data_IF_053723018231
#
_entry.id   IF_053723018231
#
_cell.length_a   1.000
_cell.length_b   1.000
_cell.length_c   1.000
_cell.angle_alpha   90.00
_cell.angle_beta   90.00
_cell.angle_gamma   90.00
#
_symmetry.space_group_name_H-M   'P 1'
#
loop_
_entity.id
_entity.type
_entity.pdbx_description
1 polymer ?
#
# COMPACT_ATOMS: atom_id res chain seq x y z
N UNK A 1 34.19 30.45 -19.94
CA UNK A 1 32.62 29.58 -19.54
C UNK A 1 33.14 28.49 -19.69
N UNK A 2 33.12 27.40 -18.59
CA UNK A 2 32.96 26.06 -18.81
C UNK A 2 31.38 25.62 -19.33
N UNK A 3 31.36 24.94 -20.82
CA UNK A 3 30.25 24.28 -21.23
C UNK A 3 30.39 22.86 -20.04
N UNK A 4 28.90 22.64 -19.48
CA UNK A 4 28.70 21.46 -18.99
C UNK A 4 27.54 20.79 -19.97
N UNK A 5 28.00 19.13 -20.06
CA UNK A 5 26.92 18.47 -20.91
C UNK A 5 26.39 18.03 -19.58
N UNK A 6 24.52 17.94 -20.01
CA UNK A 6 23.63 17.26 -19.09
C UNK A 6 23.15 16.10 -20.40
N UNK A 7 23.67 14.86 -19.56
CA UNK A 7 22.52 13.36 -20.36
C UNK A 7 21.44 13.46 -19.36
N UNK A 8 20.51 13.58 -19.82
CA UNK A 8 18.91 13.12 -18.84
C UNK A 8 18.63 11.28 -19.44
N UNK A 9 18.58 10.40 -18.67
CA UNK A 9 18.31 8.82 -18.80
C UNK A 9 17.02 8.68 -18.17
N UNK A 10 16.38 8.15 -19.22
CA UNK A 10 14.93 8.23 -18.53
C UNK A 10 14.48 6.06 -18.79
N UNK A 11 13.86 6.03 -17.62
CA UNK A 11 13.82 4.50 -17.85
C UNK A 11 11.91 3.89 -17.83
N UNK A 12 11.46 3.70 -18.94
CA UNK A 12 9.93 3.55 -18.93
C UNK A 12 9.38 2.45 -19.01
N UNK A 13 8.89 2.07 -17.90
CA UNK A 13 8.17 0.79 -17.91
C UNK A 13 7.17 0.53 -18.72
N UNK A 14 7.54 -0.31 -20.12
CA UNK A 14 6.36 -0.83 -21.10
C UNK A 14 5.54 -2.18 -20.69
N UNK A 15 4.56 -2.55 -21.18
CA UNK A 15 3.59 -3.93 -21.06
C UNK A 15 3.46 -3.95 -19.49
N UNK A 16 3.14 -5.28 -19.11
CA UNK A 16 2.61 -6.21 -17.94
C UNK A 16 3.90 -6.18 -17.03
N UNK A 17 3.54 -6.02 -15.19
CA UNK A 17 4.84 -6.42 -14.62
C UNK A 17 4.22 -7.63 -14.13
N UNK A 18 4.98 -8.87 -14.45
CA UNK A 18 4.69 -9.77 -13.89
C UNK A 18 4.84 -10.00 -12.18
N UNK A 19 4.51 -11.51 -11.49
CA UNK A 19 4.63 -11.33 -10.18
C UNK A 19 6.00 -12.12 -10.04
N UNK A 20 6.78 -11.48 -9.07
CA UNK A 20 8.49 -12.22 -8.54
C UNK A 20 8.95 -11.06 -8.32
N UNK A 21 10.34 -11.83 -8.92
CA UNK A 21 11.81 -10.88 -8.81
C UNK A 21 12.55 -11.32 -9.85
N UNK A 22 12.40 -10.00 -10.79
CA UNK A 22 13.36 -10.24 -12.13
C UNK A 22 14.47 -9.15 -11.81
N UNK A 23 15.37 -9.43 -12.72
CA UNK A 23 16.82 -8.38 -13.28
C UNK A 23 16.49 -8.16 -14.58
N UNK A 24 16.38 -6.79 -14.64
CA UNK A 24 16.15 -6.00 -16.49
C UNK A 24 17.44 -5.40 -16.17
N UNK A 25 18.26 -6.41 -17.43
CA UNK A 25 19.61 -5.98 -17.91
C UNK A 25 19.58 -4.49 -18.38
N UNK A 26 20.27 -3.54 -18.04
CA UNK A 26 20.45 -2.11 -18.63
C UNK A 26 21.82 -2.66 -19.54
N UNK A 27 21.43 -2.46 -20.90
CA UNK A 27 22.73 -2.23 -22.30
C UNK A 27 21.89 -1.25 -22.85
N UNK A 28 22.64 0.10 -22.52
CA UNK A 28 22.44 1.51 -23.46
C UNK A 28 23.20 1.00 -24.74
N UNK A 29 23.21 1.20 -25.82
CA UNK A 29 24.02 1.43 -27.25
C UNK A 29 24.72 2.79 -26.73
N UNK A 30 26.48 2.74 -27.46
CA UNK A 30 27.03 3.69 -27.50
C UNK A 30 26.27 4.86 -27.54
N UNK A 31 26.30 5.99 -26.57
CA UNK A 31 25.50 7.06 -27.42
C UNK A 31 27.32 8.11 -27.45
N UNK A 32 27.91 8.66 -28.59
CA UNK A 32 28.36 9.17 -29.11
C UNK A 32 27.84 10.69 -29.50
N UNK A 33 28.14 11.72 -28.37
CA UNK A 33 27.84 13.15 -28.33
C UNK A 33 28.67 13.88 -29.82
N UNK A 34 28.44 14.43 -30.45
CA UNK A 34 29.51 15.14 -31.74
C UNK A 34 28.68 17.10 -31.42
N UNK A 35 29.53 17.77 -31.42
CA UNK A 35 29.77 19.04 -31.95
C UNK A 35 30.10 19.67 -33.10
N UNK A 36 29.01 19.84 -33.54
CA UNK A 36 29.52 20.86 -34.65
C UNK A 36 29.65 22.50 -34.27
N UNK A 37 30.55 22.84 -35.09
CA UNK A 37 31.41 24.30 -34.96
C UNK A 37 30.77 24.36 -36.23
N UNK A 38 30.45 25.96 -35.59
CA UNK A 38 29.63 26.79 -36.28
C UNK A 38 30.53 27.89 -37.24
N UNK A 39 32.33 28.06 -36.87
CA UNK A 39 33.30 28.62 -37.33
C UNK A 39 34.61 27.29 -37.13
N UNK A 40 35.56 27.36 -37.83
CA UNK A 40 36.60 26.45 -37.97
C UNK A 40 37.55 26.69 -36.71
N UNK A 41 37.44 25.32 -36.08
CA UNK A 41 37.87 25.76 -34.57
C UNK A 41 39.38 25.47 -34.38
N UNK A 42 40.24 25.08 -35.57
CA UNK A 42 41.44 25.48 -36.13
C UNK A 42 41.94 25.00 -36.95
N UNK A 43 42.31 25.35 -38.31
CA UNK A 43 43.37 24.55 -39.00
C UNK A 43 42.33 23.89 -40.12
N UNK A 44 42.82 23.21 -41.04
CA UNK A 44 42.33 22.67 -42.24
C UNK A 44 40.40 22.10 -42.19
N UNK A 45 39.39 22.48 -42.38
CA UNK A 45 38.31 22.44 -42.16
C UNK A 45 37.59 21.23 -41.02
N UNK A 46 37.80 21.44 -39.80
CA UNK A 46 37.14 20.71 -38.57
C UNK A 46 36.48 21.33 -38.04
N UNK A 47 35.26 21.19 -39.59
CA UNK A 47 33.82 20.71 -39.03
C UNK A 47 32.99 20.13 -37.87
N UNK A 48 33.66 19.20 -37.47
CA UNK A 48 32.84 18.29 -36.46
C UNK A 48 34.27 17.68 -35.68
N UNK A 49 34.08 17.95 -34.17
CA UNK A 49 35.02 17.03 -33.30
C UNK A 49 34.08 16.06 -32.75
N UNK A 50 34.46 14.82 -32.42
CA UNK A 50 33.99 13.76 -31.86
C UNK A 50 34.12 13.95 -30.14
N UNK A 51 32.67 14.65 -29.59
CA UNK A 51 33.14 14.76 -28.50
C UNK A 51 32.62 13.50 -27.41
N UNK A 52 32.48 13.51 -26.44
CA UNK A 52 32.51 13.00 -25.17
C UNK A 52 31.51 11.65 -25.35
N UNK A 53 31.90 10.26 -25.29
CA UNK A 53 30.98 9.26 -25.68
C UNK A 53 30.35 8.71 -23.82
N UNK A 54 29.22 8.38 -24.33
CA UNK A 54 28.29 7.63 -22.68
C UNK A 54 28.36 6.06 -23.56
N UNK A 55 29.37 5.29 -22.52
CA UNK A 55 29.19 4.29 -22.88
C UNK A 55 28.49 3.53 -21.70
N UNK A 56 27.45 2.47 -21.21
CA UNK A 56 26.52 2.18 -19.82
C UNK A 56 27.21 0.14 -20.21
N UNK A 57 28.49 0.00 -20.12
CA UNK A 57 28.31 -1.26 -20.74
C UNK A 57 27.96 -2.36 -19.91
N UNK A 58 27.31 -2.03 -18.79
CA UNK A 58 26.40 -3.30 -18.10
C UNK A 58 25.68 -2.28 -16.95
N UNK A 59 24.54 -2.35 -16.65
CA UNK A 59 23.61 -2.28 -15.13
C UNK A 59 22.64 -3.18 -15.09
N UNK A 60 21.57 -3.49 -14.30
CA UNK A 60 20.17 -4.00 -14.03
C UNK A 60 19.76 -3.26 -12.77
N UNK A 61 18.35 -3.45 -13.70
CA UNK A 61 17.22 -2.95 -12.61
C UNK A 61 16.84 -4.51 -11.75
N UNK A 62 16.49 -4.14 -10.42
CA UNK A 62 15.80 -5.71 -10.28
C UNK A 62 14.56 -4.89 -9.78
N UNK A 63 13.63 -5.15 -9.87
CA UNK A 63 11.91 -5.08 -10.32
C UNK A 63 11.52 -6.37 -9.14
N UNK A 64 10.86 -5.98 -7.52
CA UNK A 64 10.27 -7.04 -6.80
C UNK A 64 8.64 -6.85 -6.92
N UNK A 65 8.03 -7.35 -7.98
CA UNK A 65 6.28 -7.27 -7.92
C UNK A 65 6.01 -8.33 -6.97
N UNK A 66 4.87 -8.19 -6.15
CA UNK A 66 4.50 -8.77 -5.49
C UNK A 66 3.23 -8.49 -4.11
N UNK A 67 2.14 -9.29 -3.72
CA UNK A 67 1.88 -8.77 -2.52
C UNK A 67 2.69 -9.27 -0.88
N UNK A 68 1.90 -9.85 -0.03
CA UNK A 68 1.89 -10.14 1.19
C UNK A 68 0.81 -11.40 0.91
N UNK A 69 0.81 -12.80 1.45
CA UNK A 69 0.05 -13.83 1.68
C UNK A 69 -0.84 -13.13 3.02
N UNK A 70 -2.31 -13.42 2.73
CA UNK A 70 -3.13 -13.16 3.67
C UNK A 70 -4.49 -13.65 3.66
N UNK A 71 -3.80 -14.65 4.65
CA UNK A 71 -4.95 -16.03 5.26
C UNK A 71 -6.70 -15.67 5.78
N UNK A 72 -7.17 -16.17 5.36
CA UNK A 72 -8.83 -16.06 6.07
C UNK A 72 -8.29 -15.98 8.36
N UNK A 73 -9.23 -14.87 8.52
CA UNK A 73 -8.92 -14.66 9.59
C UNK A 73 -10.84 -15.18 10.59
N UNK A 74 -10.61 -16.25 11.25
CA UNK A 74 -11.53 -16.62 12.06
C UNK A 74 -11.34 -15.97 13.57
N UNK A 75 -12.49 -15.45 13.48
CA UNK A 75 -12.56 -14.57 14.82
C UNK A 75 -13.84 -15.76 16.30
N UNK A 76 -13.01 -16.09 16.94
CA UNK A 76 -14.21 -17.31 18.13
C UNK A 76 -14.65 -15.91 18.84
N UNK A 77 -16.13 -15.62 18.62
CA UNK A 77 -16.81 -14.49 18.82
C UNK A 77 -17.42 -14.53 20.71
N UNK A 78 -17.20 -16.05 20.83
CA UNK A 78 -17.74 -16.90 22.06
C UNK A 78 -19.40 -16.81 22.21
N UNK A 79 -19.23 -17.38 23.47
CA UNK A 79 -21.19 -17.40 23.51
C UNK A 79 -21.46 -15.94 24.60
N UNK A 80 -22.50 -15.77 24.22
CA UNK A 80 -23.16 -14.08 25.63
C UNK A 80 -24.41 -14.33 26.00
N UNK A 81 -24.95 -13.83 27.00
CA UNK A 81 -26.31 -14.13 27.58
C UNK A 81 -26.67 -13.13 26.97
N UNK A 82 -28.10 -12.88 26.89
CA UNK A 82 -29.00 -12.41 25.80
C UNK A 82 -29.51 -11.76 27.42
N UNK A 83 -29.25 -10.88 27.85
CA UNK A 83 -30.23 -9.63 28.66
C UNK A 83 -30.37 -8.43 28.07
N UNK A 84 -31.46 -7.83 28.60
CA UNK A 84 -32.89 -6.54 28.40
C UNK A 84 -31.60 -5.68 28.09
N UNK A 85 -30.36 -5.60 29.24
CA UNK A 85 -29.49 -4.83 29.42
C UNK A 85 -28.17 -5.09 28.45
N UNK A 86 -27.61 -5.96 27.80
CA UNK A 86 -26.82 -5.95 26.86
C UNK A 86 -26.73 -4.71 25.83
N UNK A 87 -25.92 -3.82 26.16
CA UNK A 87 -25.43 -2.74 25.08
C UNK A 87 -24.11 -3.42 24.11
N UNK A 88 -23.55 -4.07 24.68
CA UNK A 88 -22.18 -4.31 24.19
C UNK A 88 -21.75 -5.51 24.61
N UNK A 89 -20.64 -6.81 23.65
CA UNK A 89 -20.08 -7.39 24.66
C UNK A 89 -18.91 -7.21 24.97
N UNK A 90 -17.45 -7.77 25.87
CA UNK A 90 -16.51 -7.69 26.40
C UNK A 90 -15.62 -8.02 24.43
N UNK A 91 -14.61 -6.75 24.28
CA UNK A 91 -13.77 -6.71 23.06
C UNK A 91 -12.97 -8.72 23.02
N UNK A 92 -12.99 -9.03 21.55
CA UNK A 92 -12.32 -9.73 20.96
C UNK A 92 -11.02 -9.22 20.27
N UNK A 93 -9.98 -9.52 21.21
CA UNK A 93 -8.45 -8.95 20.20
C UNK A 93 -8.34 -9.95 18.99
N UNK A 94 -7.88 -9.50 17.72
CA UNK A 94 -7.91 -10.61 16.54
C UNK A 94 -6.60 -9.34 16.06
N UNK A 95 -5.77 -10.12 14.75
CA UNK A 95 -4.91 -9.44 13.87
C UNK A 95 -5.30 -10.03 12.55
N UNK A 96 -4.89 -9.22 11.47
CA UNK A 96 -5.32 -9.75 10.33
C UNK A 96 -3.36 -9.85 10.09
N UNK A 97 -2.79 -10.77 9.31
CA UNK A 97 -1.49 -11.43 9.44
C UNK A 97 -1.05 -10.94 7.78
N UNK A 98 -0.20 -10.34 7.80
CA UNK A 98 0.45 -10.09 6.60
C UNK A 98 1.93 -10.99 6.03
N UNK A 99 2.13 -12.30 5.82
CA UNK A 99 2.92 -13.27 5.54
C UNK A 99 4.03 -12.80 4.18
N UNK A 100 5.06 -13.30 4.56
CA UNK A 100 6.26 -13.11 2.76
C UNK A 100 6.03 -12.03 2.58
N UNK A 101 5.81 -10.90 3.26
CA UNK A 101 5.80 -9.67 2.46
C UNK A 101 6.96 -8.85 1.36
N UNK A 102 6.88 -8.62 -0.14
CA UNK A 102 8.29 -8.46 -0.45
C UNK A 102 8.55 -7.08 0.27
N UNK A 103 10.12 -6.62 0.19
CA UNK A 103 10.79 -5.37 0.50
C UNK A 103 9.95 -4.35 -0.14
N UNK A 104 9.70 -3.31 0.77
CA UNK A 104 8.69 -2.16 0.78
C UNK A 104 9.89 -0.51 0.34
N UNK A 105 10.55 -0.59 -0.50
CA UNK A 105 11.56 0.07 -0.60
C UNK A 105 11.15 2.18 -0.55
N UNK A 106 9.84 1.93 -0.88
CA UNK A 106 9.52 3.39 -1.26
C UNK A 106 9.83 4.04 -2.67
N UNK A 107 9.17 5.12 -2.65
CA UNK A 107 9.55 6.21 -4.09
C UNK A 107 9.88 7.67 -3.42
N UNK A 108 10.40 7.95 -4.59
CA UNK A 108 11.11 9.25 -4.32
C UNK A 108 10.07 10.15 -5.06
N UNK A 109 9.57 11.43 -4.41
CA UNK A 109 8.71 12.06 -4.86
C UNK A 109 9.24 13.37 -5.84
N UNK A 110 8.57 14.00 -6.70
CA UNK A 110 8.96 14.89 -7.61
C UNK A 110 8.88 16.09 -6.91
N UNK A 111 9.99 16.82 -6.80
CA UNK A 111 9.93 18.73 -6.24
C UNK A 111 9.17 19.58 -6.96
N UNK A 112 8.48 20.65 -6.66
CA UNK A 112 8.34 21.55 -7.79
C UNK A 112 8.84 21.22 -9.51
N UNK A 113 8.02 20.28 -9.98
CA UNK A 113 8.34 19.58 -11.51
C UNK A 113 9.52 19.55 -11.66
N UNK A 114 10.16 19.07 -10.47
CA UNK A 114 11.59 18.27 -11.15
C UNK A 114 11.32 16.74 -10.82
N UNK A 115 11.42 16.01 -11.66
CA UNK A 115 11.58 14.47 -11.74
C UNK A 115 12.71 14.01 -10.56
N UNK A 116 12.10 13.01 -10.08
CA UNK A 116 13.80 12.55 -8.49
C UNK A 116 14.91 11.98 -9.42
N UNK A 117 16.17 12.91 -9.56
CA UNK A 117 16.86 12.96 -10.59
C UNK A 117 18.30 12.53 -9.66
N UNK A 118 18.99 11.50 -10.12
CA UNK A 118 20.27 11.05 -9.35
C UNK A 118 21.22 11.88 -10.03
N UNK A 119 21.17 13.19 -9.52
CA UNK A 119 22.83 13.49 -10.34
C UNK A 119 24.36 13.24 -10.03
N UNK A 120 25.35 12.56 -10.55
CA UNK A 120 26.47 12.28 -10.50
C UNK A 120 27.56 13.31 -10.90
N UNK A 121 28.03 14.13 -10.08
CA UNK A 121 29.43 14.75 -10.30
C UNK A 121 30.73 14.42 -10.04
N UNK A 122 31.02 13.23 -9.88
CA UNK A 122 32.09 12.92 -10.13
C UNK A 122 33.13 12.05 -9.02
N UNK A 123 32.19 13.25 -7.34
CA UNK A 123 33.19 13.08 -5.93
C UNK A 123 31.65 11.72 -5.36
N UNK A 124 31.40 10.92 -6.13
CA UNK A 124 30.43 9.68 -4.89
C UNK A 124 29.31 10.81 -4.07
N UNK A 125 29.09 11.93 -4.61
CA UNK A 125 27.90 12.76 -4.01
C UNK A 125 26.77 12.34 -5.05
N UNK A 126 25.68 11.60 -4.29
CA UNK A 126 24.60 11.24 -5.01
C UNK A 126 23.06 12.36 -3.66
N UNK A 127 22.76 13.13 -5.07
CA UNK A 127 21.68 14.19 -4.56
C UNK A 127 20.17 13.31 -4.14
N UNK A 128 19.69 12.51 -3.26
CA UNK A 128 18.51 12.04 -3.45
C UNK A 128 17.43 13.23 -2.87
N UNK A 129 16.78 12.81 -3.73
CA UNK A 129 15.21 13.67 -2.76
C UNK A 129 14.84 13.06 -1.49
N UNK A 130 13.66 13.37 -1.06
CA UNK A 130 13.00 12.96 -0.19
C UNK A 130 12.34 11.42 -0.15
N UNK A 131 12.80 10.17 0.44
CA UNK A 131 12.52 9.14 0.21
C UNK A 131 10.64 9.40 0.63
N UNK A 132 9.95 8.84 0.14
CA UNK A 132 8.59 8.32 0.60
C UNK A 132 8.52 7.21 0.76
N UNK A 133 8.11 6.37 2.27
CA UNK A 133 7.81 5.29 2.86
C UNK A 133 6.31 4.72 1.83
N UNK A 134 6.65 3.74 1.65
CA UNK A 134 5.23 2.77 1.32
C UNK A 134 4.61 2.79 2.45
N UNK A 135 3.23 2.80 2.27
CA UNK A 135 1.93 2.56 2.93
C UNK A 135 1.17 1.35 2.71
N UNK A 136 0.26 0.85 3.73
CA UNK A 136 -0.76 -0.27 3.74
C UNK A 136 -1.88 -0.08 4.12
N UNK A 137 -3.18 -0.40 3.67
CA UNK A 137 -4.19 0.30 3.95
C UNK A 137 -5.15 -0.37 3.62
N UNK A 138 -6.36 -0.82 4.79
CA UNK A 138 -7.62 -2.18 4.55
C UNK A 138 -8.33 -1.51 4.28
N UNK A 139 -9.34 -2.00 3.17
CA UNK A 139 -10.57 -1.93 2.78
C UNK A 139 -11.31 -2.89 3.71
N UNK A 140 -12.53 -3.07 4.25
CA UNK A 140 -13.47 -3.76 4.34
C UNK A 140 -14.88 -3.52 3.99
N UNK A 141 -14.96 -4.47 4.12
CA UNK A 141 -16.53 -4.46 3.06
C UNK A 141 -17.66 -5.84 4.12
N UNK A 142 -18.59 -5.34 4.81
CA UNK A 142 -19.14 -6.58 5.61
C UNK A 142 -20.18 -7.02 4.42
N UNK A 143 -20.19 -9.06 4.60
CA UNK A 143 -20.86 -9.49 3.39
C UNK A 143 -22.23 -9.34 3.63
N UNK A 144 -23.12 -9.28 4.80
CA UNK A 144 -24.30 -9.10 4.99
C UNK A 144 -24.98 -7.40 5.11
N UNK A 145 -24.06 -6.72 4.87
CA UNK A 145 -24.18 -5.37 5.16
C UNK A 145 -24.11 -4.67 6.25
N UNK A 146 -24.82 -3.55 5.92
CA UNK A 146 -24.44 -2.88 7.99
C UNK A 146 -26.11 -2.65 8.38
N UNK A 147 -25.76 -2.25 9.79
CA UNK A 147 -26.91 -1.82 10.84
C UNK A 147 -26.15 -0.92 11.31
N UNK A 148 -26.79 -0.02 11.81
CA UNK A 148 -26.53 1.03 12.97
C UNK A 148 -26.87 1.13 14.47
N UNK A 149 -25.73 1.07 15.17
CA UNK A 149 -25.24 1.26 16.74
C UNK A 149 -26.46 2.66 17.34
N UNK A 150 -26.40 2.15 18.58
CA UNK A 150 -27.40 2.97 19.12
C UNK A 150 -26.10 4.51 19.41
N UNK A 151 -25.13 4.74 18.98
CA UNK A 151 -24.10 5.92 19.05
C UNK A 151 -24.32 6.26 17.52
N UNK A 152 -25.07 5.84 16.73
CA UNK A 152 -25.59 6.69 15.36
C UNK A 152 -24.01 5.51 14.44
N UNK A 153 -23.09 5.14 14.73
CA UNK A 153 -22.12 4.68 14.19
C UNK A 153 -22.69 3.39 13.39
N UNK A 154 -21.61 2.68 12.41
CA UNK A 154 -22.09 1.86 11.60
C UNK A 154 -21.55 0.35 12.55
N UNK A 155 -21.73 -0.87 11.77
CA UNK A 155 -21.71 -2.25 12.38
C UNK A 155 -21.87 -3.20 11.64
N UNK A 156 -21.40 -4.53 11.17
CA UNK A 156 -21.41 -5.30 10.02
C UNK A 156 -22.46 -5.90 10.62
N UNK A 157 -23.74 -6.80 9.80
CA UNK A 157 -24.39 -7.43 9.90
C UNK A 157 -24.59 -8.88 10.45
N UNK A 158 -25.54 -9.34 11.49
CA UNK A 158 -25.57 -10.88 11.12
C UNK A 158 -25.59 -11.26 10.18
N UNK A 159 -25.17 -12.89 9.53
CA UNK A 159 -25.71 -13.66 8.67
C UNK A 159 -27.59 -14.00 9.13
N UNK A 160 -28.36 -13.80 8.09
CA UNK A 160 -29.69 -14.07 7.78
C UNK A 160 -29.75 -15.30 7.91
N UNK A 161 -29.28 -16.42 9.10
CA UNK A 161 -29.77 -17.45 9.08
C UNK A 161 -31.23 -18.05 9.96
N UNK A 162 -32.19 -18.88 9.65
CA UNK A 162 -32.65 -19.32 10.87
C UNK A 162 -32.91 -19.27 12.47
N UNK A 163 -31.84 -19.42 13.04
CA UNK A 163 -31.15 -19.70 14.11
C UNK A 163 -29.93 -18.28 13.97
N UNK A 164 -30.49 -17.55 13.33
CA UNK A 164 -29.83 -16.49 13.50
C UNK A 164 -30.28 -15.57 15.33
N UNK A 165 -29.08 -15.16 15.76
CA UNK A 165 -29.58 -13.71 16.92
C UNK A 165 -30.22 -12.66 15.77
N UNK A 166 -31.00 -12.01 16.64
CA UNK A 166 -31.12 -10.69 16.54
C UNK A 166 -31.32 -9.47 17.56
N UNK A 167 -31.26 -8.09 17.01
CA UNK A 167 -31.31 -6.94 17.44
C UNK A 167 -29.73 -6.69 18.18
N UNK A 168 -28.49 -7.30 17.18
CA UNK A 168 -27.18 -7.05 17.54
C UNK A 168 -26.61 -6.92 16.02
N UNK A 169 -24.89 -6.28 16.57
CA UNK A 169 -24.40 -6.77 15.47
C UNK A 169 -23.01 -6.38 15.76
N UNK A 170 -22.03 -6.69 14.40
CA UNK A 170 -20.64 -6.62 15.13
C UNK A 170 -19.54 -5.30 14.60
N UNK A 171 -19.44 -4.87 15.63
CA UNK A 171 -18.64 -3.91 15.85
C UNK A 171 -17.13 -4.28 15.54
N UNK A 172 -16.04 -3.50 14.77
CA UNK A 172 -14.52 -3.90 14.22
C UNK A 172 -13.94 -2.73 14.77
N UNK A 173 -13.26 -2.71 15.49
CA UNK A 173 -12.26 -1.23 15.69
C UNK A 173 -10.23 -1.48 15.17
N UNK A 174 -9.96 -0.98 15.15
CA UNK A 174 -8.42 -0.52 15.01
C UNK A 174 -7.81 0.05 16.56
N UNK A 175 -6.76 -0.11 16.33
CA UNK A 175 -5.65 0.28 17.63
C UNK A 175 -5.95 1.59 18.16
N UNK A 176 -6.40 2.13 17.62
CA UNK A 176 -6.46 3.67 17.44
C UNK A 176 -8.28 3.97 18.31
N UNK A 177 -8.84 2.86 18.24
CA UNK A 177 -10.41 2.75 18.68
C UNK A 177 -10.95 3.00 17.69
N UNK A 178 -10.71 3.50 16.23
CA UNK A 178 -11.26 3.80 14.80
C UNK A 178 -12.76 2.49 14.87
N UNK A 179 -13.85 2.67 14.58
CA UNK A 179 -14.71 1.68 14.20
C UNK A 179 -14.31 1.98 13.00
N UNK A 180 -13.87 0.63 12.22
CA UNK A 180 -13.67 0.61 10.99
C UNK A 180 -14.68 0.64 9.99
N UNK A 181 -16.08 0.00 10.48
CA UNK A 181 -17.31 0.12 9.75
C UNK A 181 -17.78 1.15 8.85
N UNK A 182 -17.46 2.76 9.83
CA UNK A 182 -17.56 3.90 9.43
C UNK A 182 -16.54 4.15 8.01
N UNK A 183 -15.38 3.85 7.50
CA UNK A 183 -14.50 3.84 6.96
C UNK A 183 -15.68 2.96 5.58
N UNK A 184 -15.59 2.19 6.07
CA UNK A 184 -16.44 0.51 4.98
C UNK A 184 -17.39 1.50 4.49
N UNK A 185 -18.43 2.37 5.29
CA UNK A 185 -19.88 2.83 4.41
C UNK A 185 -19.44 3.24 2.95
N UNK A 186 -18.26 4.09 3.39
CA UNK A 186 -17.94 5.35 2.89
C UNK A 186 -16.78 4.50 1.66
N UNK A 187 -16.53 3.09 1.55
CA UNK A 187 -15.71 2.46 0.71
C UNK A 187 -14.30 3.38 0.62
N UNK A 188 -14.05 3.97 2.28
CA UNK A 188 -12.60 4.15 2.18
C UNK A 188 -12.46 3.39 3.38
N UNK A 189 -10.64 3.27 2.67
CA UNK A 189 -9.67 2.42 3.30
C UNK A 189 -9.03 2.78 4.48
N UNK A 190 -9.02 2.31 5.52
CA UNK A 190 -8.31 2.54 7.13
C UNK A 190 -6.98 2.00 6.65
N UNK A 191 -6.11 3.14 7.32
CA UNK A 191 -4.48 3.14 7.24
C UNK A 191 -3.98 2.24 8.29
N UNK A 192 -3.20 1.15 7.84
CA UNK A 192 -2.71 0.09 9.28
C UNK A 192 -1.89 0.40 9.81
N UNK A 193 -1.20 1.62 9.99
CA UNK A 193 -0.20 2.14 10.28
C UNK A 193 1.46 1.71 10.84
N UNK A 194 1.88 0.32 9.60
CA UNK A 194 2.65 -0.20 9.72
C UNK A 194 4.03 0.35 9.39
N UNK A 195 5.08 0.30 10.21
CA UNK A 195 6.01 0.42 9.64
C UNK A 195 6.95 -0.45 8.36
N UNK A 196 7.02 -0.09 7.37
CA UNK A 196 7.19 -1.26 6.44
C UNK A 196 8.65 -0.92 5.93
N UNK A 197 9.10 -2.24 5.97
CA UNK A 197 10.97 -2.67 6.10
C UNK A 197 10.86 -2.83 4.53
N UNK A 198 12.39 -2.31 4.00
CA UNK A 198 12.88 -2.49 2.73
C UNK A 198 13.84 -4.22 2.63
N UNK A 199 12.73 -5.18 3.27
CA UNK A 199 13.54 -6.43 3.39
C UNK A 199 11.80 -7.20 3.55
N UNK A 200 12.28 -8.83 2.98
CA UNK A 200 10.80 -9.08 3.30
C UNK A 200 10.87 -9.32 4.59
N UNK A 201 9.57 -9.64 5.27
CA UNK A 201 9.25 -9.30 6.56
C UNK A 201 7.40 -9.77 6.51
N UNK A 202 6.99 -9.85 7.39
CA UNK A 202 5.57 -10.30 8.32
C UNK A 202 5.42 -8.87 9.07
N UNK A 203 4.12 -8.60 8.74
CA UNK A 203 3.40 -8.19 9.61
C UNK A 203 2.09 -8.08 10.02
N UNK A 204 1.26 -7.85 11.38
CA UNK A 204 0.21 -7.76 11.97
C UNK A 204 -0.63 -6.44 12.19
N UNK A 205 -1.54 -6.58 11.60
CA UNK A 205 -2.98 -5.75 11.42
C UNK A 205 -3.61 -6.15 12.62
N UNK A 206 -3.11 -5.43 13.95
CA UNK A 206 -4.23 -5.60 15.40
C UNK A 206 -5.86 -5.08 15.03
N UNK A 207 -6.73 -5.66 15.81
CA UNK A 207 -8.05 -5.29 15.26
C UNK A 207 -8.57 -5.77 17.00
N UNK A 208 -10.02 -5.46 17.03
CA UNK A 208 -10.57 -6.21 18.34
C UNK A 208 -11.86 -5.91 17.74
N UNK A 209 -13.15 -6.88 17.87
CA UNK A 209 -14.12 -7.49 17.17
C UNK A 209 -15.61 -7.52 18.94
N UNK A 210 -16.28 -6.79 18.93
CA UNK A 210 -17.31 -7.21 19.69
C UNK A 210 -18.67 -7.27 19.14
N UNK A 211 -19.59 -8.18 19.60
CA UNK A 211 -21.39 -7.55 19.32
C UNK A 211 -21.62 -6.06 20.15
N UNK A 212 -22.64 -5.47 19.80
CA UNK A 212 -23.28 -4.30 20.29
C UNK A 212 -24.70 -4.16 19.62
N UNK A 213 -25.71 -3.96 20.38
CA UNK A 213 -27.11 -3.77 20.16
C UNK A 213 -27.08 -3.07 18.79
N UNK A 214 -28.23 -3.09 18.05
CA UNK A 214 -28.89 -2.20 17.11
C UNK A 214 -29.39 -1.57 17.19
N UNK A 215 -29.47 -0.32 16.66
CA UNK A 215 -30.45 1.03 17.05
C UNK A 215 -31.77 0.79 16.38
N UNK A 216 -32.90 1.35 17.54
CA UNK A 216 -33.85 1.24 17.32
C UNK A 216 -34.18 -0.08 18.07
N UNK A 217 -33.47 -1.24 18.39
CA UNK A 217 -33.50 -2.81 18.74
C UNK A 217 -33.70 -2.60 20.53
N UNK A 218 -35.17 -2.56 20.64
CA UNK A 218 -35.94 -2.89 22.47
C UNK A 218 -35.44 -4.43 23.32
N UNK A 219 -35.17 -5.59 21.92
CA UNK A 219 -35.47 -6.85 22.40
C UNK A 219 -34.30 -7.34 21.46
N UNK A 220 -33.74 -8.61 22.15
CA UNK A 220 -32.62 -9.15 21.32
C UNK A 220 -33.18 -10.63 21.54
N UNK A 221 -33.10 -11.21 20.76
CA UNK A 221 -33.14 -13.06 20.48
C UNK A 221 -32.11 -13.89 20.28
N UNK A 222 -32.02 -14.94 21.10
CA UNK A 222 -30.70 -15.47 21.47
C UNK A 222 -31.07 -16.43 20.08
N UNK A 223 -29.70 -16.77 19.44
CA UNK A 223 -29.43 -17.34 18.41
C UNK A 223 -27.85 -17.62 18.16
N UNK A 224 -27.64 -17.90 16.75
CA UNK A 224 -26.13 -17.78 15.91
C UNK A 224 -26.05 -16.48 15.72
N UNK A 225 -24.62 -15.95 16.53
CA UNK A 225 -24.60 -14.26 15.56
C UNK A 225 -23.64 -14.42 14.83
N UNK A 226 -23.03 -15.17 14.12
CA UNK A 226 -21.95 -15.28 13.12
C UNK A 226 -21.94 -14.26 11.98
N UNK A 227 -20.92 -13.37 11.74
CA UNK A 227 -20.70 -12.36 10.74
C UNK A 227 -19.35 -12.85 9.49
N UNK A 228 -19.29 -12.43 8.39
CA UNK A 228 -18.57 -12.05 7.89
C UNK A 228 -18.14 -10.83 7.02
N UNK A 229 -16.77 -10.16 6.92
CA UNK A 229 -16.37 -8.88 6.31
C UNK A 229 -14.72 -9.55 5.36
N UNK A 230 -15.49 -9.19 4.68
CA UNK A 230 -14.31 -8.93 3.54
C UNK A 230 -13.20 -8.35 3.25
N UNK A 231 -11.96 -8.61 3.22
CA UNK A 231 -11.32 -7.11 3.48
C UNK A 231 -10.26 -7.26 2.34
N UNK A 232 -9.61 -5.66 1.80
CA UNK A 232 -8.75 -5.57 0.75
C UNK A 232 -7.34 -5.00 1.34
N UNK A 233 -6.57 -5.57 1.33
CA UNK A 233 -5.03 -5.08 1.09
C UNK A 233 -5.12 -4.26 0.06
N UNK A 234 -4.60 -2.82 0.08
CA UNK A 234 -3.93 -1.95 -1.16
C UNK A 234 -2.04 -1.69 -0.49
N UNK A 235 -2.10 -1.73 -1.20
CA UNK A 235 -0.14 -0.93 -1.22
C UNK A 235 0.22 0.24 -2.08
N UNK A 236 0.67 1.28 -1.24
CA UNK A 236 0.94 2.51 -2.06
C UNK A 236 2.35 3.06 -1.63
#
# INVERSE_FOLDING_TARGET
MGQYLTVDIYLLKTGDIPSGTWSVPISVPPVTLHMDFLENASGPEVTRDYGPRLIIESGSINVVSGTCQTPDVNVAMGKHNVSDNMENTPWVDFAIELNNCPPMFGFYKAIANQWPSFSWNGDDDIVLGALTPNTVSVLFNPVYGFSEMPSGEHCANIAPTTDAASGVCLEIQDKSSINVMEKAVSGLAVDSGLNLLNSVANYSIPLRARYVRTAGSTTMTAGRADSAVEFTINYY
#
